data_IF_000934575167
#
_entry.id   IF_000934575167
#
_cell.length_a   1.000
_cell.length_b   1.000
_cell.length_c   1.000
_cell.angle_alpha   90.00
_cell.angle_beta   90.00
_cell.angle_gamma   90.00
#
_symmetry.space_group_name_H-M   'P 1'
#
loop_
_entity.id
_entity.type
_entity.pdbx_description
1 polymer ?
#
# COMPACT_ATOMS: atom_id res chain seq x y z
N UNK A 1 -21.79 -17.22 -55.73
CA UNK A 1 -20.55 -17.07 -55.22
C UNK A 1 -20.28 -16.59 -54.00
N UNK A 2 -20.54 -15.00 -54.75
CA UNK A 2 -20.16 -13.93 -53.67
C UNK A 2 -21.02 -13.30 -53.08
N UNK A 3 -21.96 -13.67 -52.45
CA UNK A 3 -23.55 -13.54 -51.64
C UNK A 3 -23.80 -14.51 -50.98
N UNK A 4 -23.04 -15.59 -50.67
CA UNK A 4 -22.99 -16.31 -50.05
C UNK A 4 -21.34 -16.07 -48.56
N UNK A 5 -20.73 -15.67 -49.54
CA UNK A 5 -19.40 -14.96 -48.57
C UNK A 5 -20.00 -13.80 -47.83
N UNK A 6 -21.54 -13.21 -47.86
CA UNK A 6 -21.71 -12.14 -46.95
C UNK A 6 -22.31 -12.49 -46.07
N UNK A 7 -23.25 -13.65 -45.74
CA UNK A 7 -24.34 -14.63 -45.18
C UNK A 7 -23.04 -14.92 -43.86
N UNK A 8 -22.20 -15.69 -44.23
CA UNK A 8 -21.01 -16.37 -43.26
C UNK A 8 -20.44 -15.44 -42.63
N UNK A 9 -20.26 -13.96 -42.87
CA UNK A 9 -19.41 -12.97 -42.28
C UNK A 9 -20.53 -12.57 -41.70
N UNK A 10 -22.13 -12.81 -41.62
CA UNK A 10 -23.01 -12.09 -40.62
C UNK A 10 -22.78 -12.72 -39.28
N UNK A 11 -22.83 -14.59 -39.16
CA UNK A 11 -23.10 -15.13 -38.26
C UNK A 11 -22.09 -15.54 -36.97
N UNK A 12 -21.01 -14.78 -37.45
CA UNK A 12 -19.72 -14.56 -36.79
C UNK A 12 -20.07 -13.45 -35.43
N UNK A 13 -20.67 -12.35 -35.85
CA UNK A 13 -21.41 -11.13 -34.88
C UNK A 13 -22.03 -11.77 -34.01
N UNK A 14 -22.63 -12.83 -33.61
CA UNK A 14 -23.45 -13.36 -33.28
C UNK A 14 -23.39 -13.64 -31.28
N UNK A 15 -21.66 -14.03 -30.95
CA UNK A 15 -21.54 -14.34 -30.05
C UNK A 15 -20.94 -13.12 -28.93
N UNK A 16 -21.68 -12.42 -28.66
CA UNK A 16 -21.70 -11.43 -27.81
C UNK A 16 -21.39 -12.27 -26.33
N UNK A 17 -20.44 -11.95 -25.93
CA UNK A 17 -20.57 -12.26 -24.16
C UNK A 17 -21.87 -12.21 -23.03
N UNK A 18 -22.11 -13.06 -23.29
CA UNK A 18 -22.93 -12.73 -21.71
C UNK A 18 -22.08 -12.49 -20.50
N UNK A 19 -22.22 -10.93 -20.47
CA UNK A 19 -21.70 -10.92 -19.27
C UNK A 19 -22.97 -11.08 -18.23
N UNK A 20 -22.58 -12.11 -17.36
CA UNK A 20 -23.18 -12.86 -15.90
C UNK A 20 -22.22 -11.77 -14.91
N UNK A 21 -23.43 -11.01 -14.98
CA UNK A 21 -22.96 -10.04 -13.15
C UNK A 21 -23.43 -10.89 -11.81
N UNK A 22 -22.47 -11.95 -12.11
CA UNK A 22 -23.05 -12.15 -10.79
C UNK A 22 -21.95 -10.72 -10.10
N UNK A 23 -22.19 -10.01 -8.89
CA UNK A 23 -22.23 -8.76 -8.17
C UNK A 23 -21.87 -9.49 -6.63
N UNK A 24 -20.67 -10.31 -7.42
CA UNK A 24 -20.04 -11.06 -5.55
C UNK A 24 -18.50 -11.09 -6.52
N UNK A 25 -18.16 -9.79 -7.04
CA UNK A 25 -16.81 -9.49 -7.58
C UNK A 25 -15.72 -9.81 -6.47
N UNK A 26 -14.47 -10.93 -7.10
CA UNK A 26 -13.49 -10.74 -6.14
C UNK A 26 -12.23 -9.71 -7.09
N UNK A 27 -12.59 -8.70 -7.87
CA UNK A 27 -12.09 -7.69 -8.07
C UNK A 27 -12.11 -6.20 -7.03
N UNK A 28 -12.11 -6.74 -6.13
CA UNK A 28 -12.50 -4.96 -5.28
C UNK A 28 -10.94 -4.34 -6.09
N UNK A 29 -11.13 -3.30 -6.08
CA UNK A 29 -10.48 -1.82 -6.43
C UNK A 29 -9.26 -1.62 -4.91
N UNK A 30 -7.99 -1.94 -4.76
CA UNK A 30 -7.04 -0.87 -3.82
C UNK A 30 -7.49 -0.05 -3.93
N UNK A 31 -8.04 0.80 -3.21
CA UNK A 31 -8.21 2.54 -3.16
C UNK A 31 -7.47 3.28 -2.87
N UNK A 32 -6.80 2.85 -1.86
CA UNK A 32 -5.88 3.46 -0.37
C UNK A 32 -5.33 2.16 0.58
N UNK A 33 -4.16 1.62 0.19
CA UNK A 33 -3.21 1.21 1.10
C UNK A 33 -2.12 1.29 1.36
N UNK A 34 -1.95 2.21 0.82
CA UNK A 34 -0.61 3.29 1.02
C UNK A 34 -0.73 3.80 2.92
N UNK A 35 0.86 4.07 3.35
CA UNK A 35 0.90 4.96 4.54
C UNK A 35 1.65 6.14 4.61
N UNK A 36 1.52 7.14 4.71
CA UNK A 36 2.66 8.09 4.60
C UNK A 36 2.88 8.82 6.18
N UNK A 37 4.04 8.74 6.50
CA UNK A 37 4.34 9.32 7.71
C UNK A 37 6.02 9.47 7.74
N UNK A 38 6.68 10.56 8.75
CA UNK A 38 7.78 10.45 9.13
C UNK A 38 8.24 10.07 9.94
N UNK A 39 9.91 9.92 10.30
CA UNK A 39 10.29 9.47 11.66
C UNK A 39 10.85 10.16 12.15
N UNK A 40 10.81 10.98 13.44
CA UNK A 40 11.91 12.14 14.22
C UNK A 40 12.46 11.29 15.27
N UNK A 41 13.84 11.81 15.38
CA UNK A 41 14.81 11.64 16.00
C UNK A 41 14.02 12.54 17.71
N UNK A 42 15.31 12.15 18.46
CA UNK A 42 14.65 13.03 20.04
C UNK A 42 14.73 14.63 19.68
N UNK A 43 15.23 14.77 19.01
CA UNK A 43 15.38 16.54 19.13
C UNK A 43 14.54 16.81 17.80
N UNK A 44 13.37 16.25 17.11
CA UNK A 44 12.55 16.58 16.43
C UNK A 44 13.18 16.38 14.85
N UNK A 45 14.27 15.76 15.01
CA UNK A 45 14.85 15.68 13.43
C UNK A 45 14.33 14.75 12.58
N UNK A 46 14.13 14.87 11.54
CA UNK A 46 13.33 14.06 10.53
C UNK A 46 14.86 12.98 9.80
N UNK A 47 14.46 11.63 10.25
CA UNK A 47 14.96 10.62 10.06
C UNK A 47 15.44 10.92 8.65
N UNK A 48 14.54 10.74 7.68
CA UNK A 48 14.80 10.60 6.01
C UNK A 48 15.15 12.05 5.42
N UNK A 49 15.61 13.15 6.09
CA UNK A 49 16.50 14.10 5.87
C UNK A 49 17.94 13.95 5.59
N UNK A 50 18.31 14.15 4.72
CA UNK A 50 19.63 13.91 4.67
C UNK A 50 20.60 14.96 5.61
N UNK A 51 20.03 16.19 5.96
CA UNK A 51 20.73 17.01 6.43
C UNK A 51 20.61 16.43 8.22
N UNK A 52 19.45 15.55 8.63
CA UNK A 52 19.78 15.06 10.28
C UNK A 52 20.74 13.95 10.43
N UNK A 53 21.29 14.26 11.82
CA UNK A 53 22.56 13.19 11.91
C UNK A 53 21.70 11.74 11.83
N UNK A 54 22.39 11.11 11.92
CA UNK A 54 22.12 9.38 11.58
C UNK A 54 20.77 9.06 11.33
N UNK A 55 20.67 9.98 9.86
CA UNK A 55 19.77 9.55 8.60
C UNK A 55 19.28 8.77 8.03
N UNK A 56 18.35 7.80 7.66
CA UNK A 56 18.09 6.79 7.16
C UNK A 56 18.12 6.83 5.66
N UNK A 57 19.03 6.00 5.12
CA UNK A 57 18.92 5.98 3.87
C UNK A 57 17.78 5.14 3.40
N UNK A 58 16.13 5.92 2.92
CA UNK A 58 15.23 5.31 1.60
C UNK A 58 15.48 4.20 1.01
N UNK A 59 16.65 4.00 0.60
CA UNK A 59 16.64 2.77 -0.52
C UNK A 59 17.24 1.64 0.12
N UNK A 60 17.84 1.94 1.21
CA UNK A 60 17.83 0.46 2.47
C UNK A 60 16.92 -0.05 3.04
N UNK A 61 15.40 0.95 2.91
CA UNK A 61 14.55 0.23 3.60
C UNK A 61 14.04 -1.16 3.02
N UNK A 62 13.10 -1.76 3.34
CA UNK A 62 12.61 -3.25 2.78
C UNK A 62 11.60 -3.40 3.46
N UNK A 63 11.05 -3.38 2.67
CA UNK A 63 8.87 -4.41 3.13
C UNK A 63 8.65 -5.96 3.08
N UNK A 64 8.48 -5.85 4.58
CA UNK A 64 8.39 -7.62 4.29
C UNK A 64 6.85 -8.07 4.57
N UNK A 65 6.12 -8.37 4.11
CA UNK A 65 4.37 -9.06 3.80
C UNK A 65 4.47 -10.29 4.84
N UNK A 66 3.51 -10.44 5.76
CA UNK A 66 2.94 -11.54 6.20
C UNK A 66 2.40 -12.40 5.77
N UNK A 67 2.70 -13.51 5.02
CA UNK A 67 1.96 -14.60 4.51
C UNK A 67 1.64 -15.68 5.00
N UNK A 68 0.66 -15.90 5.11
CA UNK A 68 0.81 -17.42 6.05
C UNK A 68 1.63 -17.60 7.16
N UNK A 69 1.67 -16.73 8.04
CA UNK A 69 2.60 -16.59 9.00
C UNK A 69 4.04 -16.28 9.11
N UNK A 70 4.15 -16.18 8.14
CA UNK A 70 5.83 -15.96 7.42
C UNK A 70 6.19 -14.68 6.91
N UNK A 71 7.21 -13.92 7.37
CA UNK A 71 7.78 -12.68 6.52
C UNK A 71 8.11 -13.01 5.12
N UNK A 72 7.23 -12.41 4.20
CA UNK A 72 7.94 -12.33 2.85
C UNK A 72 8.14 -11.43 2.33
N UNK A 73 9.33 -11.03 1.47
CA UNK A 73 10.09 -9.81 0.82
C UNK A 73 9.25 -8.93 -0.32
N UNK A 74 8.63 -8.47 0.07
CA UNK A 74 8.08 -7.79 -1.25
C UNK A 74 8.86 -7.15 -2.15
N UNK A 75 9.27 -7.74 -3.51
CA UNK A 75 10.06 -6.95 -4.46
C UNK A 75 9.38 -6.73 -5.93
N UNK A 76 9.28 -6.23 -6.51
CA UNK A 76 8.78 -6.19 -7.90
C UNK A 76 10.01 -4.82 -8.65
N UNK A 77 10.63 -5.14 -9.15
CA UNK A 77 11.59 -4.63 -10.06
C UNK A 77 10.88 -3.04 -10.91
N UNK A 78 10.29 -3.99 -11.68
CA UNK A 78 9.31 -3.12 -12.14
C UNK A 78 8.50 -1.96 -11.79
N UNK A 79 8.33 -1.82 -10.82
CA UNK A 79 7.50 -0.64 -10.32
C UNK A 79 7.89 0.26 -9.56
N UNK A 80 7.65 1.48 -9.65
CA UNK A 80 8.22 2.82 -8.97
C UNK A 80 8.54 2.57 -7.61
N UNK A 81 8.63 2.04 -6.98
CA UNK A 81 8.32 1.31 -5.01
C UNK A 81 9.11 -0.28 -5.29
N UNK A 82 10.06 -0.76 -5.95
CA UNK A 82 10.05 -1.85 -6.12
C UNK A 82 10.07 -2.74 -4.83
N UNK A 83 10.80 -2.35 -3.75
CA UNK A 83 10.42 -2.74 -2.22
C UNK A 83 9.64 -1.87 -1.60
N UNK A 84 8.05 -1.34 -2.35
CA UNK A 84 7.00 -1.46 -1.43
C UNK A 84 7.33 0.16 -0.89
N UNK A 85 8.13 0.94 -0.87
CA UNK A 85 7.67 2.40 -0.33
C UNK A 85 8.92 2.83 -1.28
N UNK A 86 8.57 4.65 -1.13
CA UNK A 86 8.85 5.65 -1.85
C UNK A 86 9.27 6.94 -0.80
N UNK A 87 10.26 7.45 -0.95
CA UNK A 87 10.21 8.79 -0.59
C UNK A 87 10.41 9.58 -1.37
N UNK A 88 8.81 10.42 -0.83
CA UNK A 88 8.37 12.02 -0.99
C UNK A 88 8.22 13.48 -0.51
N UNK A 89 8.51 14.39 -0.98
CA UNK A 89 8.73 15.82 -0.53
C UNK A 89 7.13 16.17 -0.33
N UNK A 90 7.65 16.53 0.92
CA UNK A 90 6.37 17.42 1.20
C UNK A 90 6.23 18.98 1.80
N UNK A 91 5.45 19.74 1.14
CA UNK A 91 5.73 21.17 1.47
C UNK A 91 5.41 21.22 3.23
N UNK A 92 6.00 21.60 3.85
CA UNK A 92 6.27 22.42 5.19
C UNK A 92 6.54 20.91 6.48
N UNK A 93 6.94 20.11 5.61
CA UNK A 93 7.04 18.87 6.19
C UNK A 93 8.58 18.03 6.24
N UNK A 94 9.02 18.21 4.90
CA UNK A 94 9.88 17.85 4.24
C UNK A 94 9.54 16.42 3.86
N UNK A 95 11.06 15.51 3.54
CA UNK A 95 10.78 14.30 3.21
C UNK A 95 9.88 13.28 3.96
N UNK A 96 8.99 12.32 3.78
CA UNK A 96 8.03 11.39 3.86
C UNK A 96 8.62 10.40 3.40
N UNK A 97 8.08 9.19 3.83
CA UNK A 97 7.98 7.87 3.48
C UNK A 97 6.60 7.42 3.37
N UNK A 98 6.22 7.20 1.81
CA UNK A 98 5.14 6.67 2.18
C UNK A 98 5.55 4.99 1.55
N UNK A 99 4.70 4.02 2.50
CA UNK A 99 4.91 2.39 2.51
C UNK A 99 3.57 2.25 1.83
N UNK A 100 3.55 1.29 0.90
CA UNK A 100 2.48 0.05 0.46
C UNK A 100 2.35 -0.73 1.50
N UNK A 101 1.31 -0.86 1.86
CA UNK A 101 0.87 -1.82 3.14
C UNK A 101 0.72 -3.04 2.70
N UNK A 102 0.74 -4.21 3.23
CA UNK A 102 0.22 -5.87 2.60
C UNK A 102 -1.29 -5.22 2.52
N UNK A 103 -2.06 -5.46 2.06
CA UNK A 103 -3.73 -5.58 1.82
C UNK A 103 -4.44 -6.73 1.05
N UNK A 104 -3.77 -8.13 1.71
CA UNK A 104 -4.14 -9.22 1.46
C UNK A 104 -5.80 -9.03 1.86
N UNK A 105 -6.53 -9.46 0.84
CA UNK A 105 -7.95 -9.36 1.31
C UNK A 105 -8.56 -10.58 2.35
N UNK A 106 -7.66 -11.81 2.28
CA UNK A 106 -8.20 -13.39 3.11
C UNK A 106 -7.41 -12.49 5.14
N UNK A 107 -7.17 -11.53 5.23
CA UNK A 107 -6.28 -10.85 6.33
C UNK A 107 -7.54 -9.87 7.31
N UNK A 108 -8.25 -10.02 7.73
CA UNK A 108 -9.15 -9.15 9.03
C UNK A 108 -7.89 -7.65 9.43
N UNK A 109 -6.94 -8.76 9.90
CA UNK A 109 -5.31 -7.41 9.87
C UNK A 109 -4.74 -7.97 9.52
N UNK A 110 -4.13 -7.27 7.99
CA UNK A 110 -2.71 -7.42 7.78
C UNK A 110 -1.16 -7.00 8.14
N UNK A 111 -0.15 -7.59 8.26
CA UNK A 111 1.19 -7.08 8.88
C UNK A 111 2.14 -6.83 7.70
N UNK A 112 2.67 -5.63 7.80
CA UNK A 112 3.63 -5.02 7.10
C UNK A 112 5.12 -5.16 8.22
N UNK A 113 5.97 -5.79 8.05
CA UNK A 113 7.49 -5.22 8.16
C UNK A 113 8.27 -4.21 7.39
N UNK A 114 8.26 -3.47 8.40
CA UNK A 114 9.23 -2.27 7.68
C UNK A 114 10.90 -2.06 8.14
N UNK A 115 11.62 -2.99 7.69
CA UNK A 115 13.17 -2.88 7.98
C UNK A 115 13.94 -1.81 7.24
N UNK A 116 14.33 -1.17 8.54
CA UNK A 116 15.01 0.28 7.96
C UNK A 116 16.68 -0.23 7.88
N UNK A 117 17.36 -0.92 8.04
CA UNK A 117 18.08 -1.57 8.15
C UNK A 117 18.53 -3.22 8.90
N UNK A 118 19.64 -3.24 8.11
CA UNK A 118 19.92 -5.03 8.94
C UNK A 118 19.85 -5.24 10.57
N UNK A 119 19.76 -4.41 11.34
CA UNK A 119 19.42 -4.33 12.91
C UNK A 119 18.13 -3.66 13.35
N UNK A 120 17.49 -3.25 12.36
CA UNK A 120 15.94 -2.32 12.82
C UNK A 120 14.73 -2.85 11.91
N UNK A 121 13.78 -3.13 12.55
CA UNK A 121 12.67 -3.44 11.99
C UNK A 121 11.29 -3.46 12.69
N UNK A 122 10.47 -2.30 12.15
CA UNK A 122 9.35 -2.31 13.01
C UNK A 122 8.51 -3.28 12.46
N UNK A 123 7.11 -2.91 12.73
CA UNK A 123 5.48 -3.27 12.37
C UNK A 123 4.53 -2.73 12.37
N UNK A 124 4.04 -2.31 11.02
CA UNK A 124 2.96 -2.04 10.55
C UNK A 124 1.89 -3.27 10.52
N UNK A 125 0.93 -2.80 11.22
CA UNK A 125 -0.77 -3.11 10.56
C UNK A 125 -1.85 -2.47 10.05
N UNK A 126 -2.45 -3.11 9.74
CA UNK A 126 -3.70 -2.59 8.95
C UNK A 126 -4.87 -3.29 8.75
N UNK A 127 -6.10 -2.79 9.15
CA UNK A 127 -7.42 -3.45 8.30
C UNK A 127 -7.96 -2.67 7.71
N UNK A 128 -8.30 -3.02 6.94
CA UNK A 128 -8.96 -2.83 5.40
C UNK A 128 -11.10 -2.75 5.42
N UNK A 129 -11.24 -1.88 4.97
CA UNK A 129 -13.04 -1.44 4.33
C UNK A 129 -13.15 -2.30 2.71
N UNK A 130 -13.85 -3.27 3.08
CA UNK A 130 -14.57 -3.88 1.83
C UNK A 130 -15.26 -3.49 0.83
N UNK A 131 -16.28 -2.95 1.74
CA UNK A 131 -17.46 -2.77 1.11
C UNK A 131 -18.09 -1.62 -0.26
N UNK A 132 -16.90 -1.04 -0.08
CA UNK A 132 -16.43 0.11 -1.53
C UNK A 132 -14.98 -0.17 -1.86
N UNK A 133 -14.37 -1.15 -2.23
CA UNK A 133 -13.52 -1.36 -2.47
C UNK A 133 -11.89 -1.23 -1.35
N UNK A 134 -11.11 -1.90 -1.74
CA UNK A 134 -9.95 -1.92 -0.27
C UNK A 134 -9.73 -0.35 -0.30
N UNK A 135 -10.45 0.00 1.14
CA UNK A 135 -10.01 1.04 1.90
C UNK A 135 -9.27 1.10 3.23
N UNK A 136 -8.08 1.29 3.18
CA UNK A 136 -7.27 1.67 4.69
C UNK A 136 -8.48 2.26 5.89
N UNK A 137 -8.60 1.31 6.93
CA UNK A 137 -9.55 1.74 7.84
C UNK A 137 -8.79 2.16 9.30
N UNK A 138 -7.79 1.06 9.77
CA UNK A 138 -7.08 1.84 11.07
C UNK A 138 -5.54 1.34 10.76
N UNK A 139 -4.57 1.87 11.30
CA UNK A 139 -3.21 1.57 11.31
C UNK A 139 -2.44 1.16 12.51
N UNK A 140 -1.89 0.25 12.97
CA UNK A 140 -0.91 0.63 14.07
C UNK A 140 0.20 0.46 13.74
N UNK A 141 1.12 1.26 14.53
CA UNK A 141 2.80 1.10 14.53
C UNK A 141 3.19 0.47 15.67
N UNK A 142 4.40 -0.74 15.54
CA UNK A 142 4.31 -1.58 16.72
C UNK A 142 3.34 -1.42 17.96
N UNK A 143 2.20 -1.70 17.21
CA UNK A 143 0.98 -2.01 18.43
C UNK A 143 0.17 -1.06 18.62
N UNK A 144 0.80 0.06 18.38
CA UNK A 144 -0.16 1.22 18.89
C UNK A 144 -0.74 2.17 17.96
N UNK A 145 -1.84 2.47 18.55
CA UNK A 145 -2.78 3.03 17.05
C UNK A 145 -2.19 4.32 16.72
N UNK A 146 -1.95 4.43 15.41
CA UNK A 146 -1.36 5.44 14.60
C UNK A 146 -2.12 6.23 13.88
N UNK A 147 -3.66 5.62 13.48
CA UNK A 147 -4.42 6.34 11.93
C UNK A 147 -5.36 5.49 11.89
N UNK A 148 -6.66 6.31 11.88
CA UNK A 148 -8.22 5.72 11.54
C UNK A 148 -8.87 6.60 10.85
N UNK A 149 -9.82 6.11 9.77
CA UNK A 149 -10.56 6.72 8.93
C UNK A 149 -11.82 7.38 9.47
N UNK A 150 -12.10 7.13 11.15
CA UNK A 150 -12.91 8.39 11.46
C UNK A 150 -12.75 8.65 12.20
N UNK A 151 -11.64 9.46 12.62
CA UNK A 151 -11.19 10.34 13.29
C UNK A 151 -10.03 11.39 13.11
N UNK A 152 -9.38 10.54 11.29
CA UNK A 152 -8.38 11.42 10.84
C UNK A 152 -8.40 11.48 9.33
N UNK A 153 -10.00 11.69 9.66
CA UNK A 153 -10.58 11.92 7.97
C UNK A 153 -10.22 13.29 7.37
N UNK A 154 -10.27 14.06 8.22
CA UNK A 154 -9.77 15.15 7.59
C UNK A 154 -8.39 16.01 7.65
N UNK A 155 -7.61 15.19 8.70
CA UNK A 155 -6.00 14.82 8.76
C UNK A 155 -5.67 14.11 7.80
N UNK A 156 -5.61 14.68 6.22
CA UNK A 156 -4.47 14.48 5.20
C UNK A 156 -2.97 14.47 5.55
N UNK A 157 -2.66 14.72 6.77
CA UNK A 157 -1.25 15.44 7.26
C UNK A 157 -0.43 13.86 7.52
N UNK A 158 0.88 14.26 7.05
CA UNK A 158 2.28 13.08 7.02
C UNK A 158 1.89 12.53 8.81
N UNK A 159 1.80 11.22 9.07
CA UNK A 159 1.60 10.79 10.34
C UNK A 159 3.45 10.80 10.82
N UNK A 160 3.84 11.64 12.30
CA UNK A 160 4.67 11.66 12.96
C UNK A 160 4.65 10.09 13.70
N UNK A 161 5.75 9.78 13.25
CA UNK A 161 6.09 8.72 13.69
C UNK A 161 7.42 8.53 15.28
N UNK A 162 7.44 8.37 16.23
CA UNK A 162 8.63 8.19 16.83
C UNK A 162 8.77 6.91 17.60
N UNK A 163 10.40 6.17 16.83
CA UNK A 163 10.17 4.91 16.78
C UNK A 163 11.53 4.91 18.34
N UNK A 164 10.60 4.00 19.27
CA UNK A 164 11.17 3.43 20.23
C UNK A 164 12.67 2.87 20.41
#
# INVERSE_FOLDING_TARGET
>A
MKRILVIALILILGFSCSNNENMDSPNATVVDAYFDFLVVNANDGNLFDVTTENNWDVNEIKLFYVKNGEPVLFYKGNLAAPYGCIALEQENVGTILRVYMNCDPDLDKSITYVQWNESRTDTLEATYNHANGYQKKEVWFNGEKVWDNITMRDEYYCQKLVIK
#
